data_IF_449801854241
#
_entry.id   IF_449801854241
#
_cell.length_a   1.000
_cell.length_b   1.000
_cell.length_c   1.000
_cell.angle_alpha   90.00
_cell.angle_beta   90.00
_cell.angle_gamma   90.00
#
_symmetry.space_group_name_H-M   'P 1'
#
loop_
_entity.id
_entity.type
_entity.pdbx_description
1 polymer ?
#
# COMPACT_ATOMS: atom_id res chain seq x y z
N UNK A 1 -15.24 -12.50 -6.71
CA UNK A 1 -14.92 -11.10 -5.84
C UNK A 1 -15.38 -10.31 -6.45
N UNK A 2 -16.25 -9.19 -5.69
CA UNK A 2 -17.28 -8.63 -5.82
C UNK A 2 -16.08 -7.80 -6.70
N UNK A 3 -16.29 -7.83 -8.20
CA UNK A 3 -16.37 -6.17 -9.23
C UNK A 3 -17.39 -5.61 -9.63
N UNK A 4 -17.56 -4.26 -8.84
CA UNK A 4 -19.09 -3.60 -9.39
C UNK A 4 -18.38 -3.62 -10.87
N UNK A 5 -19.14 -3.75 -11.99
CA UNK A 5 -19.68 -3.50 -13.00
C UNK A 5 -20.36 -2.82 -13.50
N UNK A 6 -19.66 -1.10 -13.29
CA UNK A 6 -20.43 -0.24 -14.06
C UNK A 6 -21.35 -0.23 -15.10
N UNK A 7 -22.30 -0.73 -15.64
CA UNK A 7 -23.71 -0.83 -16.57
C UNK A 7 -24.43 0.00 -16.50
N UNK A 8 -24.39 1.09 -17.54
CA UNK A 8 -25.70 1.95 -17.85
C UNK A 8 -26.63 1.03 -17.86
N UNK A 9 -27.76 1.73 -16.98
CA UNK A 9 -29.17 1.31 -17.52
C UNK A 9 -30.15 2.13 -15.88
N UNK A 10 -30.77 3.23 -16.76
CA UNK A 10 -31.80 4.08 -15.79
C UNK A 10 -33.20 2.73 -15.98
N UNK A 11 -33.58 2.37 -14.76
CA UNK A 11 -34.65 2.66 -14.40
C UNK A 11 -34.97 1.52 -13.26
N UNK A 12 -35.96 2.46 -12.29
CA UNK A 12 -36.87 2.04 -11.01
C UNK A 12 -36.17 1.31 -9.42
N UNK A 13 -36.34 2.12 -8.98
CA UNK A 13 -36.32 1.65 -7.37
C UNK A 13 -37.58 1.13 -7.18
N UNK A 14 -36.75 -0.74 -6.64
CA UNK A 14 -37.11 -1.27 -5.33
C UNK A 14 -36.03 -1.90 -4.42
N UNK A 15 -35.84 -1.33 -3.20
CA UNK A 15 -35.58 -1.93 -1.79
C UNK A 15 -34.20 -3.56 -1.77
N UNK A 16 -33.23 -3.09 -2.12
CA UNK A 16 -32.32 -4.08 -1.21
C UNK A 16 -31.77 -3.03 0.11
N UNK A 17 -31.72 -3.81 1.52
CA UNK A 17 -31.33 -3.63 2.69
C UNK A 17 -29.83 -2.81 2.67
N UNK A 18 -29.66 -2.51 3.16
CA UNK A 18 -28.23 -1.79 3.90
C UNK A 18 -26.84 -2.26 4.49
N UNK A 19 -26.09 -2.60 4.00
CA UNK A 19 -24.50 -2.01 4.84
C UNK A 19 -24.43 -3.08 5.91
N UNK A 20 -23.75 -4.78 5.40
CA UNK A 20 -23.16 -5.29 6.63
C UNK A 20 -21.50 -4.33 6.57
N UNK A 21 -21.54 -4.21 7.74
CA UNK A 21 -20.25 -3.10 8.19
C UNK A 21 -19.21 -4.32 8.16
N UNK A 22 -17.97 -4.53 7.07
CA UNK A 22 -17.20 -5.53 7.05
C UNK A 22 -16.06 -5.04 8.20
N UNK A 23 -15.33 -5.81 8.60
CA UNK A 23 -14.24 -5.50 9.80
C UNK A 23 -12.97 -5.24 9.22
N UNK A 24 -13.09 -5.11 7.90
CA UNK A 24 -12.02 -4.10 6.90
C UNK A 24 -11.65 -3.04 6.92
N UNK A 25 -12.14 -1.86 7.52
CA UNK A 25 -11.96 -0.90 7.48
C UNK A 25 -12.14 -0.05 8.97
N UNK A 26 -11.48 0.98 8.57
CA UNK A 26 -11.43 1.86 10.08
C UNK A 26 -13.22 2.66 10.00
N UNK A 27 -13.23 3.20 11.05
CA UNK A 27 -14.49 4.34 11.62
C UNK A 27 -14.78 4.80 10.90
N UNK A 28 -14.66 4.96 9.32
CA UNK A 28 -14.80 5.78 8.22
C UNK A 28 -14.82 5.05 7.29
N UNK A 29 -14.67 3.66 6.77
CA UNK A 29 -14.74 2.90 5.47
C UNK A 29 -13.20 3.59 4.62
N UNK A 30 -12.76 3.42 5.35
CA UNK A 30 -10.73 3.65 4.43
C UNK A 30 -10.06 2.73 4.82
N UNK A 31 -9.97 2.15 3.38
CA UNK A 31 -8.57 0.80 3.14
C UNK A 31 -8.00 0.82 4.65
N UNK A 32 -7.96 -0.41 4.95
CA UNK A 32 -6.64 -0.95 5.81
C UNK A 32 -5.48 -0.55 4.88
N UNK A 33 -4.29 -0.10 5.64
CA UNK A 33 -2.85 -0.28 4.80
C UNK A 33 -1.97 -1.05 5.23
N UNK A 34 -1.10 -1.51 4.65
CA UNK A 34 0.45 -2.33 5.00
C UNK A 34 1.19 -1.97 4.04
N UNK A 35 2.15 -2.15 4.99
CA UNK A 35 3.64 -1.61 4.27
C UNK A 35 3.90 -2.21 2.95
N UNK A 36 3.55 -2.08 1.64
CA UNK A 36 4.12 -2.83 1.02
C UNK A 36 5.64 -3.36 0.42
N UNK A 37 6.62 -2.39 1.15
CA UNK A 37 7.84 -2.86 0.83
C UNK A 37 8.43 -4.05 1.99
N UNK A 38 7.53 -3.84 2.50
CA UNK A 38 8.05 -5.75 3.62
C UNK A 38 8.08 -6.96 2.74
N UNK A 39 7.22 -7.25 1.74
CA UNK A 39 7.49 -9.13 1.04
C UNK A 39 8.68 -8.51 0.33
N UNK A 40 9.48 -7.32 -0.64
CA UNK A 40 10.77 -7.52 -0.88
C UNK A 40 11.57 -7.14 0.21
N UNK A 41 11.89 -6.67 1.41
CA UNK A 41 12.37 -7.07 2.80
C UNK A 41 12.61 -8.18 2.92
N UNK A 42 11.57 -9.01 2.86
CA UNK A 42 11.39 -10.60 3.59
C UNK A 42 12.07 -11.29 2.07
N UNK A 43 11.65 -11.27 1.09
CA UNK A 43 12.23 -11.56 -0.09
C UNK A 43 13.77 -11.76 -0.18
N UNK A 44 14.12 -10.70 0.31
CA UNK A 44 15.58 -10.18 0.24
C UNK A 44 16.56 -10.67 1.71
N UNK A 45 15.60 -10.71 2.55
CA UNK A 45 15.94 -11.66 4.44
C UNK A 45 16.63 -12.85 3.88
N UNK A 46 15.52 -13.47 3.09
CA UNK A 46 15.29 -14.84 3.44
C UNK A 46 16.39 -15.04 1.85
N UNK A 47 16.90 -14.51 1.21
CA UNK A 47 18.18 -15.17 0.08
C UNK A 47 19.42 -15.06 0.56
N UNK A 48 19.58 -14.07 1.41
CA UNK A 48 20.97 -13.44 2.08
C UNK A 48 21.99 -12.69 1.19
N UNK A 49 21.22 -12.56 0.13
CA UNK A 49 21.95 -11.74 -0.92
C UNK A 49 23.09 -10.56 -0.43
N UNK A 50 24.35 -11.40 -1.09
CA UNK A 50 25.38 -9.93 -1.58
C UNK A 50 24.85 -9.00 -2.24
N UNK A 51 24.83 -7.52 -1.99
CA UNK A 51 24.80 -6.63 -3.00
C UNK A 51 25.94 -6.50 -3.55
N UNK A 52 25.49 -6.69 -5.20
CA UNK A 52 27.14 -6.24 -5.93
C UNK A 52 27.24 -4.70 -5.79
N UNK A 53 27.80 -3.74 -5.97
CA UNK A 53 28.45 -2.70 -5.87
C UNK A 53 28.21 -2.13 -7.41
N UNK A 54 28.50 -3.00 -9.04
CA UNK A 54 28.17 -2.53 -9.66
C UNK A 54 27.77 -3.82 -10.94
N UNK A 55 27.01 -3.65 -11.74
CA UNK A 55 26.82 -4.82 -12.84
C UNK A 55 27.75 -5.19 -13.83
N UNK A 56 27.89 -6.51 -14.18
CA UNK A 56 28.73 -6.89 -14.88
C UNK A 56 28.80 -5.72 -16.37
N UNK A 57 29.89 -6.24 -17.47
CA UNK A 57 29.89 -5.51 -18.67
C UNK A 57 28.75 -5.96 -19.44
N UNK A 58 28.53 -5.31 -20.16
CA UNK A 58 27.72 -5.49 -21.48
C UNK A 58 25.96 -5.53 -20.94
N UNK A 59 26.22 -4.23 -19.71
CA UNK A 59 24.47 -4.19 -19.02
C UNK A 59 23.73 -3.25 -19.73
N UNK A 60 22.41 -3.56 -19.65
CA UNK A 60 21.45 -2.40 -19.91
C UNK A 60 20.93 -1.67 -18.75
N UNK A 61 20.27 -0.55 -18.39
CA UNK A 61 19.45 -0.30 -17.52
C UNK A 61 17.97 0.50 -17.97
N UNK A 62 17.15 -0.25 -17.24
CA UNK A 62 15.63 0.54 -17.14
C UNK A 62 15.20 1.29 -16.10
N UNK A 63 15.07 2.42 -16.41
CA UNK A 63 14.79 3.71 -15.33
C UNK A 63 13.52 3.89 -15.41
N UNK A 64 12.24 3.78 -14.22
CA UNK A 64 11.08 4.36 -14.03
C UNK A 64 11.55 5.67 -13.70
N UNK A 65 10.96 6.72 -14.00
CA UNK A 65 11.10 7.68 -13.32
C UNK A 65 9.67 8.44 -12.51
N UNK A 66 10.14 7.85 -11.34
CA UNK A 66 9.48 8.47 -10.09
C UNK A 66 9.97 9.98 -9.71
N UNK A 67 8.94 11.33 -9.72
CA UNK A 67 9.49 12.31 -9.28
C UNK A 67 11.10 13.13 -9.90
N UNK A 68 10.61 13.70 -10.71
CA UNK A 68 11.54 14.79 -11.48
C UNK A 68 11.45 16.09 -9.98
N UNK A 69 12.64 15.63 -9.38
CA UNK A 69 12.96 16.22 -8.11
C UNK A 69 13.52 17.53 -9.00
N UNK A 70 12.21 18.59 -8.80
CA UNK A 70 12.80 19.98 -9.29
C UNK A 70 13.92 20.31 -7.91
N UNK A 71 15.04 20.14 -8.22
CA UNK A 71 16.15 21.03 -7.21
C UNK A 71 17.12 21.75 -8.35
N UNK A 72 16.67 23.14 -8.24
CA UNK A 72 17.25 24.58 -8.74
C UNK A 72 17.30 24.48 -10.23
N UNK A 73 16.50 23.78 -11.30
CA UNK A 73 16.71 24.04 -12.60
C UNK A 73 15.46 25.60 -12.75
N UNK A 74 15.92 26.55 -13.57
CA UNK A 74 15.22 27.93 -13.60
C UNK A 74 14.52 27.58 -14.84
N UNK A 75 14.61 27.05 -16.23
CA UNK A 75 14.22 26.76 -17.19
C UNK A 75 14.03 25.22 -17.68
N UNK A 76 12.99 25.01 -18.66
CA UNK A 76 12.18 23.57 -19.04
C UNK A 76 13.88 23.14 -20.03
N UNK A 77 14.58 23.80 -20.34
CA UNK A 77 15.80 22.99 -21.02
C UNK A 77 16.80 22.88 -20.82
N UNK A 78 17.12 23.51 -19.23
CA UNK A 78 17.58 22.88 -18.55
C UNK A 78 17.41 22.17 -17.31
N UNK A 79 15.87 21.84 -17.35
CA UNK A 79 15.37 20.45 -16.48
C UNK A 79 15.88 19.17 -17.87
N UNK A 80 15.56 19.62 -19.03
CA UNK A 80 15.83 18.25 -20.17
C UNK A 80 17.22 17.60 -19.99
N UNK A 81 18.23 18.58 -19.80
CA UNK A 81 19.62 18.68 -20.01
C UNK A 81 19.93 17.98 -18.62
N UNK A 82 19.38 18.30 -17.14
CA UNK A 82 19.69 17.85 -16.10
C UNK A 82 19.10 16.44 -15.90
N UNK A 83 18.05 15.93 -16.38
CA UNK A 83 17.13 14.64 -16.34
C UNK A 83 18.14 13.95 -17.48
N UNK A 84 18.20 14.05 -18.76
CA UNK A 84 19.34 13.20 -19.48
C UNK A 84 20.72 13.32 -19.29
N UNK A 85 21.24 14.44 -18.55
CA UNK A 85 22.43 14.10 -18.07
C UNK A 85 22.64 13.02 -16.86
N UNK A 86 21.57 13.09 -15.44
CA UNK A 86 21.31 11.95 -14.70
C UNK A 86 21.43 10.92 -15.68
N UNK A 87 20.68 10.25 -16.09
CA UNK A 87 20.02 9.08 -17.59
C UNK A 87 21.94 8.51 -17.63
N UNK A 88 22.15 9.67 -18.12
CA UNK A 88 24.07 8.93 -18.87
C UNK A 88 24.73 8.78 -17.61
N UNK A 89 25.07 9.54 -16.37
CA UNK A 89 25.57 9.29 -15.36
C UNK A 89 25.13 8.66 -14.76
N UNK A 90 24.34 7.20 -14.97
CA UNK A 90 24.29 6.14 -14.23
C UNK A 90 23.95 5.39 -14.87
N UNK A 91 23.95 5.60 -16.34
CA UNK A 91 24.42 4.55 -17.40
C UNK A 91 25.73 4.45 -16.96
N UNK A 92 26.34 5.17 -17.43
CA UNK A 92 28.16 5.19 -17.19
C UNK A 92 28.60 4.64 -16.43
N UNK A 93 27.81 4.95 -14.95
CA UNK A 93 28.50 4.29 -13.32
C UNK A 93 28.62 2.39 -13.45
N UNK A 94 27.28 2.38 -14.14
CA UNK A 94 27.11 1.16 -14.51
C UNK A 94 27.50 0.35 -15.54
N UNK A 95 28.08 0.99 -16.24
CA UNK A 95 28.98 0.75 -17.72
C UNK A 95 28.03 -0.21 -18.55
N UNK A 96 26.68 0.86 -18.65
CA UNK A 96 25.60 0.28 -19.55
C UNK A 96 25.87 1.16 -20.87
N UNK A 97 25.53 0.16 -22.22
CA UNK A 97 25.70 1.23 -23.48
C UNK A 97 24.05 1.31 -23.64
N UNK A 98 23.19 0.79 -23.26
CA UNK A 98 21.83 1.21 -23.10
C UNK A 98 20.93 1.25 -21.63
N UNK A 99 19.92 2.68 -22.58
CA UNK A 99 19.55 2.99 -21.12
C UNK A 99 17.73 3.34 -21.91
N UNK A 100 17.01 2.75 -20.86
CA UNK A 100 15.50 3.10 -21.06
C UNK A 100 14.97 3.91 -19.83
N UNK A 101 14.33 5.37 -20.63
CA UNK A 101 13.30 6.00 -19.70
C UNK A 101 11.78 5.56 -19.82
N UNK A 102 11.57 5.28 -19.17
CA UNK A 102 10.11 4.60 -18.82
C UNK A 102 9.31 5.34 -18.21
N UNK A 103 8.20 6.00 -18.50
CA UNK A 103 6.88 7.08 -18.17
C UNK A 103 6.07 6.38 -17.52
N UNK A 104 5.05 6.83 -16.75
CA UNK A 104 3.62 6.68 -16.66
C UNK A 104 3.26 7.40 -17.38
N UNK A 105 1.92 6.40 -18.04
CA UNK A 105 1.06 7.07 -18.63
C UNK A 105 -0.75 7.97 -17.68
N UNK A 106 -1.15 8.99 -18.53
CA UNK A 106 -2.43 9.12 -17.92
C UNK A 106 -3.07 9.72 -18.63
N UNK A 107 -3.89 8.36 -19.26
CA UNK A 107 -5.28 8.86 -19.62
C UNK A 107 -6.07 9.25 -19.05
N UNK A 108 -7.03 9.62 -19.85
CA UNK A 108 -8.33 10.75 -19.18
C UNK A 108 -9.63 10.03 -18.26
N UNK A 109 -9.62 8.86 -19.10
CA UNK A 109 -10.72 7.92 -18.44
C UNK A 109 -9.68 6.20 -17.83
N UNK A 110 -9.81 6.53 -16.20
CA UNK A 110 -8.43 5.45 -15.56
C UNK A 110 -9.64 5.27 -14.33
N UNK A 111 -8.85 3.87 -13.65
CA UNK A 111 -9.43 3.87 -12.34
C UNK A 111 -8.77 4.88 -11.53
N UNK A 112 -7.66 4.97 -11.61
CA UNK A 112 -6.76 6.34 -10.63
C UNK A 112 -7.24 7.41 -11.11
N UNK A 113 -8.22 7.95 -11.69
CA UNK A 113 -8.50 9.35 -12.07
C UNK A 113 -9.38 9.93 -10.72
N UNK A 114 -10.50 9.10 -9.82
CA UNK A 114 -10.39 9.23 -8.23
C UNK A 114 -9.21 9.67 -8.00
N UNK A 115 -8.09 9.26 -7.83
CA UNK A 115 -7.01 9.57 -6.74
C UNK A 115 -6.30 10.35 -7.30
N UNK A 116 -6.50 10.89 -8.83
CA UNK A 116 -5.60 12.08 -9.05
C UNK A 116 -6.54 13.27 -9.12
N UNK A 117 -7.62 13.30 -9.07
CA UNK A 117 -8.37 14.16 -8.64
C UNK A 117 -8.97 14.46 -7.04
N UNK A 118 -8.72 13.53 -6.29
CA UNK A 118 -8.08 13.85 -4.44
C UNK A 118 -6.97 14.69 -4.79
N UNK A 119 -5.79 14.52 -5.98
CA UNK A 119 -4.20 15.08 -5.10
C UNK A 119 -4.62 16.68 -6.01
N UNK A 120 -5.47 16.62 -6.81
CA UNK A 120 -5.50 17.99 -7.43
C UNK A 120 -6.69 18.93 -6.76
N UNK A 121 -7.42 18.39 -5.91
CA UNK A 121 -8.49 19.02 -5.29
C UNK A 121 -7.55 19.94 -4.49
N UNK A 122 -6.30 19.64 -4.11
CA UNK A 122 -5.43 21.01 -3.20
C UNK A 122 -4.56 22.18 -4.56
N UNK A 123 -5.24 22.13 -5.85
CA UNK A 123 -5.13 23.09 -7.08
C UNK A 123 -4.24 23.12 -7.55
N UNK A 124 -4.43 22.55 -8.90
CA UNK A 124 -3.64 22.23 -10.02
C UNK A 124 -3.53 23.38 -11.26
N UNK A 125 -2.12 23.85 -11.35
CA UNK A 125 -2.42 24.68 -12.78
C UNK A 125 -1.79 24.23 -13.91
N UNK A 126 -2.64 24.12 -14.98
CA UNK A 126 -2.13 23.97 -16.31
C UNK A 126 -0.98 24.79 -16.62
N UNK A 127 -0.23 23.71 -17.51
CA UNK A 127 1.14 25.18 -18.18
C UNK A 127 1.51 24.18 -19.17
N UNK A 128 1.25 25.07 -20.39
CA UNK A 128 1.21 24.68 -21.32
C UNK A 128 3.24 25.35 -21.63
N UNK A 129 4.03 24.33 -22.44
CA UNK A 129 5.60 24.13 -22.29
C UNK A 129 5.45 25.05 -23.97
N UNK A 130 6.35 26.08 -24.17
CA UNK A 130 6.51 26.76 -25.58
C UNK A 130 7.66 26.43 -25.57
N UNK A 131 8.54 26.23 -25.15
CA UNK A 131 10.20 25.96 -25.21
C UNK A 131 11.06 26.10 -24.34
N UNK A 132 12.40 26.04 -24.62
CA UNK A 132 13.16 25.98 -23.95
C UNK A 132 13.58 26.43 -22.33
N UNK A 133 13.80 27.88 -23.25
CA UNK A 133 14.10 28.97 -22.38
C UNK A 133 12.68 29.49 -21.67
N UNK A 134 11.87 28.56 -21.44
CA UNK A 134 10.55 28.93 -20.63
C UNK A 134 11.02 28.35 -19.20
N UNK A 135 10.60 29.77 -18.27
CA UNK A 135 10.70 29.39 -16.53
C UNK A 135 10.02 27.70 -16.18
N UNK A 136 10.36 27.19 -15.60
CA UNK A 136 10.22 25.96 -14.99
C UNK A 136 8.80 26.47 -13.77
N UNK A 137 7.59 26.21 -13.58
CA UNK A 137 6.52 26.61 -12.66
C UNK A 137 7.04 26.51 -11.24
N UNK A 138 7.10 27.85 -10.43
CA UNK A 138 7.48 28.07 -9.01
C UNK A 138 7.21 26.87 -8.19
N UNK A 139 5.46 26.58 -8.26
CA UNK A 139 5.06 26.14 -7.52
C UNK A 139 4.53 24.27 -8.13
N UNK A 140 6.27 23.44 -8.04
CA UNK A 140 6.65 22.29 -8.98
C UNK A 140 5.53 21.40 -8.62
N UNK A 141 5.32 21.17 -7.13
CA UNK A 141 4.72 19.77 -6.54
C UNK A 141 2.93 20.18 -6.71
N UNK A 142 2.89 21.17 -7.29
CA UNK A 142 1.08 21.66 -7.73
C UNK A 142 1.03 21.49 -9.07
N UNK A 143 1.89 21.85 -9.88
CA UNK A 143 2.21 21.41 -11.65
C UNK A 143 2.16 19.85 -11.73
N UNK A 144 3.05 19.41 -10.73
CA UNK A 144 2.78 17.83 -11.21
C UNK A 144 1.58 16.77 -10.26
N UNK A 145 0.24 17.70 -10.17
CA UNK A 145 -0.83 17.03 -9.38
C UNK A 145 -1.39 16.88 -11.20
N UNK A 146 -1.31 18.13 -11.72
CA UNK A 146 -1.90 17.31 -12.99
C UNK A 146 -1.53 16.18 -14.22
N UNK A 147 -2.21 15.30 -14.26
CA UNK A 147 -1.71 14.52 -15.38
C UNK A 147 -1.20 14.93 -16.65
N UNK A 148 -2.10 16.27 -17.57
CA UNK A 148 -1.81 16.66 -18.35
C UNK A 148 -0.64 17.22 -18.43
N UNK A 149 0.21 17.85 -17.31
CA UNK A 149 1.25 18.87 -16.97
C UNK A 149 2.79 17.24 -17.04
N UNK A 150 1.99 16.16 -16.67
CA UNK A 150 3.06 15.46 -17.04
C UNK A 150 3.13 14.71 -17.94
N UNK A 151 2.42 14.55 -18.81
CA UNK A 151 2.38 13.73 -20.05
C UNK A 151 3.34 15.09 -20.85
N UNK A 152 3.03 16.26 -20.91
CA UNK A 152 3.57 17.62 -21.82
C UNK A 152 4.96 17.78 -21.57
N UNK A 153 5.40 17.20 -19.87
CA UNK A 153 6.98 17.40 -19.58
C UNK A 153 7.54 16.19 -20.12
N UNK A 154 7.10 14.68 -19.91
CA UNK A 154 7.38 13.83 -20.78
C UNK A 154 7.60 13.74 -22.86
N UNK A 155 6.72 14.95 -22.95
CA UNK A 155 6.85 15.05 -24.33
C UNK A 155 8.08 16.13 -24.60
N UNK A 156 7.65 17.10 -24.12
CA UNK A 156 9.21 18.34 -23.92
C UNK A 156 10.49 17.56 -23.85
N UNK A 157 10.30 16.59 -23.01
CA UNK A 157 12.20 16.64 -22.69
C UNK A 157 12.36 15.35 -23.80
N UNK A 158 11.88 14.32 -24.19
CA UNK A 158 11.73 13.56 -25.16
C UNK A 158 11.75 14.21 -26.72
N UNK A 159 11.39 15.18 -26.92
CA UNK A 159 11.48 16.33 -27.99
C UNK A 159 12.83 16.72 -28.33
N UNK A 160 13.33 17.30 -26.91
CA UNK A 160 14.79 17.99 -26.93
C UNK A 160 15.64 16.60 -27.34
N UNK A 161 15.42 15.82 -26.60
CA UNK A 161 16.11 14.49 -26.55
C UNK A 161 16.58 14.00 -28.16
N UNK A 162 15.53 14.30 -28.67
CA UNK A 162 15.31 13.44 -31.01
C UNK A 162 16.15 15.00 -31.54
N UNK A 163 16.59 15.90 -30.89
CA UNK A 163 17.20 17.43 -31.27
C UNK A 163 18.59 17.27 -30.65
N UNK A 164 19.01 16.11 -30.33
CA UNK A 164 21.24 16.30 -29.60
C UNK A 164 21.59 16.21 -30.61
N UNK A 165 22.88 16.45 -30.62
CA UNK A 165 23.80 16.34 -31.08
C UNK A 165 24.56 14.56 -30.85
N UNK A 166 24.95 14.26 -31.79
CA UNK A 166 25.11 12.74 -32.02
C UNK A 166 26.26 12.33 -30.71
N UNK A 167 27.10 13.44 -30.60
CA UNK A 167 27.85 13.66 -29.60
C UNK A 167 27.88 13.42 -28.08
N UNK A 168 26.90 13.75 -27.64
CA UNK A 168 25.76 13.91 -26.80
C UNK A 168 25.39 12.86 -26.36
N UNK A 169 25.14 11.77 -27.08
CA UNK A 169 24.80 10.68 -26.53
C UNK A 169 25.83 9.42 -27.02
N UNK A 170 27.31 9.97 -27.22
CA UNK A 170 28.69 9.08 -27.42
C UNK A 170 28.75 8.17 -26.54
N UNK A 171 28.67 6.60 -27.39
CA UNK A 171 29.12 5.53 -26.19
C UNK A 171 27.32 4.80 -25.56
N UNK A 172 26.36 5.68 -26.14
CA UNK A 172 25.12 5.42 -25.69
C UNK A 172 23.48 5.10 -26.88
N UNK A 173 22.75 4.65 -26.09
CA UNK A 173 21.43 3.90 -26.91
C UNK A 173 20.80 4.53 -25.91
N UNK A 174 19.19 5.57 -26.27
CA UNK A 174 18.66 5.82 -25.45
C UNK A 174 17.36 5.58 -25.71
N UNK A 175 16.42 4.76 -25.11
CA UNK A 175 15.16 3.93 -25.22
C UNK A 175 14.32 5.45 -24.36
N UNK A 176 13.15 6.01 -25.07
CA UNK A 176 12.25 6.80 -24.25
C UNK A 176 10.96 6.25 -24.24
N UNK A 177 9.82 6.35 -23.71
CA UNK A 177 7.86 6.35 -24.03
C UNK A 177 7.86 7.47 -24.37
N UNK A 178 7.09 7.73 -24.75
CA UNK A 178 6.04 9.04 -24.91
C UNK A 178 4.83 8.73 -25.44
N UNK A 179 3.52 8.74 -24.25
CA UNK A 179 2.25 7.99 -24.63
C UNK A 179 2.14 6.66 -25.16
N UNK A 180 1.56 6.00 -25.49
CA UNK A 180 1.64 4.49 -26.10
C UNK A 180 3.28 4.20 -26.57
N UNK A 181 3.90 5.15 -27.26
CA UNK A 181 5.18 5.00 -28.27
C UNK A 181 6.26 4.83 -27.47
N UNK A 182 7.12 4.53 -28.06
CA UNK A 182 9.01 4.14 -27.50
C UNK A 182 9.56 4.90 -28.54
N UNK A 183 10.33 5.46 -28.44
CA UNK A 183 11.44 6.10 -29.28
C UNK A 183 12.94 5.59 -29.31
N UNK A 184 13.81 4.92 -29.82
CA UNK A 184 15.23 4.43 -30.10
C UNK A 184 15.57 5.95 -30.51
N UNK A 185 16.47 6.44 -29.82
CA UNK A 185 17.52 7.94 -30.06
C UNK A 185 18.95 7.21 -29.64
N UNK A 186 19.65 6.81 -31.11
CA UNK A 186 21.46 7.11 -31.11
C UNK A 186 21.87 8.37 -31.84
N UNK A 187 23.43 8.20 -31.65
CA UNK A 187 24.22 8.41 -32.56
C UNK A 187 24.31 8.34 -33.92
N UNK A 188 24.67 8.86 -35.00
CA UNK A 188 24.49 8.28 -36.40
C UNK A 188 25.95 9.03 -36.99
N UNK A 189 26.34 8.63 -37.51
CA UNK A 189 27.70 9.17 -38.74
C UNK A 189 27.31 9.80 -39.51
N UNK A 190 25.79 9.92 -39.82
CA UNK A 190 25.22 10.44 -41.45
C UNK A 190 24.74 12.00 -41.35
N UNK A 191 24.70 11.98 -39.81
CA UNK A 191 23.66 13.54 -39.42
C UNK A 191 24.77 14.02 -38.37
N UNK A 192 24.64 15.82 -38.02
CA UNK A 192 25.20 15.74 -36.50
C UNK A 192 24.49 15.65 -35.69
N UNK A 193 22.80 15.61 -35.37
CA UNK A 193 22.09 15.15 -35.03
C UNK A 193 21.86 13.82 -34.75
N UNK A 194 21.69 13.07 -33.86
CA UNK A 194 20.89 12.20 -33.23
C UNK A 194 19.71 11.38 -34.51
N UNK A 195 19.79 10.40 -34.22
CA UNK A 195 18.75 9.66 -35.09
C UNK A 195 17.89 8.70 -34.33
N UNK A 196 16.54 9.29 -34.77
CA UNK A 196 15.49 8.80 -33.75
C UNK A 196 14.14 7.89 -35.04
N UNK A 197 14.08 6.63 -34.05
CA UNK A 197 13.48 5.68 -34.84
C UNK A 197 12.10 5.24 -33.49
N UNK A 198 11.08 5.16 -34.40
CA UNK A 198 10.57 4.40 -33.19
C UNK A 198 10.10 2.58 -33.34
N UNK A 199 10.19 2.24 -31.99
CA UNK A 199 10.49 1.23 -31.75
C UNK A 199 9.05 0.55 -31.32
N UNK A 200 8.25 -0.01 -32.88
CA UNK A 200 6.96 -0.42 -32.45
C UNK A 200 6.94 -2.08 -31.33
N UNK A 201 8.14 -2.61 -31.53
CA UNK A 201 7.85 -3.57 -29.87
C UNK A 201 7.35 -3.10 -28.83
N UNK A 202 7.68 -1.93 -28.51
CA UNK A 202 7.87 -1.00 -27.49
C UNK A 202 6.93 -0.45 -27.07
N UNK A 203 5.77 -0.41 -28.23
CA UNK A 203 4.68 -0.10 -27.80
C UNK A 203 3.82 -0.43 -26.53
N UNK A 204 3.42 0.28 -25.88
CA UNK A 204 2.66 -0.04 -24.56
C UNK A 204 1.79 0.73 -24.26
N UNK A 205 0.23 0.38 -24.07
CA UNK A 205 -1.01 1.17 -23.80
C UNK A 205 -0.96 1.16 -22.04
N UNK A 206 -0.43 0.51 -21.45
CA UNK A 206 -0.86 0.33 -19.73
C UNK A 206 -0.58 2.00 -19.24
N UNK A 207 -1.56 2.18 -18.08
CA UNK A 207 -1.18 3.31 -17.64
C UNK A 207 0.00 3.98 -16.66
N UNK A 208 0.47 2.57 -16.01
CA UNK A 208 1.80 2.68 -15.01
C UNK A 208 3.24 2.02 -15.82
N UNK A 209 4.08 2.46 -15.36
CA UNK A 209 5.12 2.14 -15.93
C UNK A 209 6.11 0.83 -15.56
N UNK A 210 5.30 0.37 -14.45
CA UNK A 210 6.26 -0.94 -13.52
C UNK A 210 5.40 -2.01 -14.76
N UNK A 211 4.85 -2.45 -15.82
CA UNK A 211 4.77 -3.94 -16.67
C UNK A 211 5.29 -3.17 -17.47
N UNK A 212 5.38 -2.18 -17.94
CA UNK A 212 5.87 -1.50 -19.17
C UNK A 212 7.46 -2.02 -18.93
N UNK A 213 7.95 -1.66 -18.13
CA UNK A 213 9.53 -1.61 -17.98
C UNK A 213 9.93 -3.17 -18.09
N UNK A 214 9.00 -4.39 -17.47
CA UNK A 214 9.59 -5.67 -18.15
C UNK A 214 9.46 -6.10 -19.19
N UNK A 215 8.65 -5.19 -20.19
CA UNK A 215 8.15 -5.31 -21.54
C UNK A 215 9.82 -4.80 -22.18
N UNK A 216 10.84 -3.49 -21.52
CA UNK A 216 11.91 -2.87 -21.95
C UNK A 216 12.76 -3.90 -21.57
N UNK A 217 12.65 -4.53 -20.17
CA UNK A 217 13.80 -5.52 -19.89
C UNK A 217 13.56 -6.83 -21.07
N UNK A 218 12.90 -6.84 -21.28
CA UNK A 218 12.61 -8.47 -22.51
C UNK A 218 12.74 -8.08 -23.51
N UNK A 219 12.61 -7.14 -23.82
CA UNK A 219 13.23 -6.45 -25.30
C UNK A 219 14.28 -5.94 -25.34
N UNK A 220 15.40 -5.82 -24.19
CA UNK A 220 16.54 -5.99 -24.19
C UNK A 220 17.34 -7.18 -24.29
N UNK A 221 16.80 -8.28 -23.26
CA UNK A 221 17.10 -9.58 -23.40
C UNK A 221 17.18 -10.37 -24.75
N UNK A 222 16.31 -9.89 -25.67
CA UNK A 222 16.16 -10.40 -26.45
C UNK A 222 17.31 -9.43 -27.98
N UNK A 223 17.67 -8.44 -27.61
CA UNK A 223 18.75 -7.83 -28.27
C UNK A 223 20.27 -8.23 -27.75
N UNK A 224 20.39 -9.61 -27.14
CA UNK A 224 21.74 -10.18 -27.13
C UNK A 224 22.06 -8.85 -25.46
N UNK A 225 21.41 -8.01 -24.64
CA UNK A 225 22.20 -7.96 -23.31
C UNK A 225 22.14 -8.98 -22.37
N UNK A 226 23.47 -9.68 -22.19
CA UNK A 226 22.85 -10.54 -20.56
C UNK A 226 22.98 -10.13 -19.58
N UNK A 227 22.36 -8.99 -19.14
CA UNK A 227 22.97 -8.01 -17.74
C UNK A 227 21.47 -7.11 -18.11
N UNK A 228 20.24 -7.21 -17.51
CA UNK A 228 19.33 -6.14 -17.41
C UNK A 228 19.54 -5.60 -16.17
N UNK A 229 19.52 -4.47 -15.36
CA UNK A 229 18.85 -3.68 -14.23
C UNK A 229 18.19 -2.58 -14.84
N UNK A 230 16.62 -3.29 -13.62
CA UNK A 230 15.69 -1.58 -13.17
C UNK A 230 15.97 -1.36 -12.63
N UNK A 231 15.92 0.30 -12.37
CA UNK A 231 15.57 0.90 -11.62
C UNK A 231 14.31 1.56 -10.94
N UNK A 232 13.84 1.45 -10.13
CA UNK A 232 12.78 1.86 -9.46
C UNK A 232 12.78 2.28 -8.05
N UNK A 233 12.24 2.95 -7.52
CA UNK A 233 11.40 2.94 -5.96
C UNK A 233 10.76 2.08 -5.70
N UNK A 234 9.75 1.58 -6.72
CA UNK A 234 8.27 0.95 -6.50
C UNK A 234 8.93 -0.38 -6.29
N UNK A 235 8.53 -1.30 -5.24
CA UNK A 235 8.64 -2.34 -4.83
C UNK A 235 7.93 -3.45 -5.23
N UNK A 236 6.52 -3.10 -6.17
CA UNK A 236 6.05 -4.11 -7.08
C UNK A 236 6.75 -4.30 -7.96
N UNK A 237 7.75 -3.32 -8.85
CA UNK A 237 8.09 -3.88 -9.72
C UNK A 237 9.25 -5.16 -9.85
N UNK A 238 9.87 -4.81 -8.42
CA UNK A 238 10.75 -5.87 -8.01
C UNK A 238 9.71 -7.58 -7.62
N UNK A 239 8.81 -7.47 -7.25
CA UNK A 239 7.56 -8.58 -7.35
C UNK A 239 7.40 -9.00 -8.23
N UNK A 240 7.28 -8.01 -9.39
CA UNK A 240 7.09 -8.28 -11.02
C UNK A 240 8.01 -9.04 -11.49
N UNK A 241 9.47 -8.31 -11.08
CA UNK A 241 10.71 -8.99 -11.89
C UNK A 241 10.70 -10.51 -11.22
N UNK A 242 10.78 -10.58 -10.08
CA UNK A 242 10.94 -12.35 -9.52
C UNK A 242 10.06 -13.14 -10.17
N UNK A 243 8.63 -12.77 -10.33
CA UNK A 243 7.61 -14.08 -10.75
C UNK A 243 7.92 -14.04 -12.31
N UNK A 244 8.24 -13.11 -12.82
CA UNK A 244 8.60 -12.98 -14.58
C UNK A 244 10.32 -13.45 -14.89
N UNK A 245 11.00 -13.91 -13.73
CA UNK A 245 12.44 -13.87 -14.15
C UNK A 245 12.70 -15.60 -14.96
N UNK A 246 12.19 -16.14 -15.04
CA UNK A 246 12.02 -17.18 -15.43
C UNK A 246 11.47 -17.02 -17.08
N UNK A 247 10.88 -16.31 -17.92
CA UNK A 247 10.89 -15.79 -18.92
C UNK A 247 12.09 -14.85 -19.72
N UNK A 248 13.06 -14.71 -19.29
CA UNK A 248 14.30 -13.83 -19.20
C UNK A 248 15.61 -15.15 -18.93
N UNK A 249 16.36 -14.82 -20.39
CA UNK A 249 17.81 -15.27 -20.16
C UNK A 249 18.79 -14.71 -19.84
N UNK A 250 18.80 -13.32 -19.58
CA UNK A 250 19.50 -12.15 -19.06
C UNK A 250 19.11 -12.61 -17.37
N UNK A 251 20.40 -12.27 -17.07
CA UNK A 251 21.06 -11.80 -15.11
C UNK A 251 19.79 -10.64 -14.97
N UNK A 252 19.02 -10.61 -14.32
CA UNK A 252 18.23 -9.60 -13.49
C UNK A 252 18.33 -8.63 -12.42
N UNK A 253 18.72 -7.42 -12.65
CA UNK A 253 19.38 -6.84 -11.41
C UNK A 253 18.26 -5.82 -10.90
N UNK A 254 17.74 -5.48 -10.00
CA UNK A 254 17.25 -4.49 -9.11
C UNK A 254 17.45 -3.31 -8.54
N UNK A 255 17.82 -2.54 -8.70
CA UNK A 255 18.07 -0.66 -8.79
C UNK A 255 17.33 -0.10 -7.34
N UNK A 256 17.42 -0.04 -6.45
CA UNK A 256 16.42 0.33 -5.20
C UNK A 256 17.06 1.28 -4.12
N UNK A 257 16.64 2.54 -3.91
CA UNK A 257 17.10 3.92 -2.73
C UNK A 257 18.00 4.24 -3.63
N UNK A 258 18.01 5.75 -2.68
CA UNK A 258 18.26 7.14 -3.94
C UNK A 258 20.26 6.94 -3.51
N UNK A 259 20.60 7.67 -4.62
CA UNK A 259 22.28 8.33 -5.33
C UNK A 259 23.17 7.89 -4.30
N UNK A 260 22.54 8.17 -2.37
CA UNK A 260 24.27 7.67 -1.69
C UNK A 260 23.44 6.33 -0.84
N UNK A 261 22.50 6.05 -0.85
CA UNK A 261 22.21 4.81 -0.63
C UNK A 261 21.16 3.64 -1.46
N UNK A 262 22.08 3.81 -2.72
CA UNK A 262 21.51 2.76 -3.79
C UNK A 262 22.26 1.17 -3.45
N UNK A 263 21.09 -0.13 -3.53
CA UNK A 263 21.16 -1.06 -3.16
C UNK A 263 21.28 -1.76 -4.47
N UNK A 264 21.87 -2.78 -5.44
CA UNK A 264 21.62 -3.57 -6.23
C UNK A 264 21.49 -5.30 -5.37
N UNK A 265 20.15 -5.87 -5.93
CA UNK A 265 19.60 -7.14 -5.59
C UNK A 265 19.85 -7.83 -6.78
N UNK A 266 20.28 -9.08 -6.84
CA UNK A 266 20.48 -9.80 -7.78
C UNK A 266 19.20 -10.70 -7.94
N UNK A 267 17.85 -10.52 -8.51
CA UNK A 267 16.66 -11.27 -9.03
C UNK A 267 17.00 -12.63 -9.16
N UNK A 268 18.16 -12.59 -9.50
CA UNK A 268 17.88 -14.69 -10.10
C UNK A 268 18.63 -15.05 -8.94
N UNK A 269 19.39 -14.49 -7.89
CA UNK A 269 19.71 -15.19 -6.84
C UNK A 269 18.84 -15.59 -5.64
N UNK A 270 17.78 -14.25 -5.95
CA UNK A 270 16.51 -14.50 -5.08
C UNK A 270 15.69 -15.77 -5.86
N UNK A 271 15.22 -15.67 -6.83
CA UNK A 271 14.59 -16.50 -7.42
C UNK A 271 14.99 -18.59 -7.49
N UNK A 272 16.39 -18.29 -7.31
CA UNK A 272 17.56 -19.55 -7.08
C UNK A 272 16.92 -20.07 -5.98
N UNK A 273 17.11 -19.41 -4.50
CA UNK A 273 16.80 -19.22 -3.38
C UNK A 273 15.70 -19.52 -2.95
N UNK A 274 14.53 -18.84 -3.55
CA UNK A 274 13.23 -19.20 -3.01
C UNK A 274 12.35 -20.36 -3.79
N UNK A 275 12.89 -20.53 -4.86
CA UNK A 275 12.40 -21.77 -5.74
C UNK A 275 10.89 -20.98 -6.62
N UNK A 276 11.03 -21.63 -7.77
CA UNK A 276 9.92 -21.74 -8.71
C UNK A 276 8.15 -21.29 -8.46
N UNK A 277 8.06 -22.68 -7.74
CA UNK A 277 7.03 -22.24 -7.14
C UNK A 277 6.75 -21.19 -6.32
N UNK A 278 7.38 -20.78 -5.32
CA UNK A 278 7.69 -19.68 -4.89
C UNK A 278 7.58 -18.23 -5.66
N UNK A 279 8.22 -17.96 -6.78
CA UNK A 279 8.09 -16.83 -7.79
C UNK A 279 6.98 -17.00 -8.28
N UNK A 280 6.45 -17.89 -8.38
CA UNK A 280 4.96 -17.92 -9.20
C UNK A 280 3.77 -17.71 -8.09
N UNK A 281 4.04 -17.35 -6.96
CA UNK A 281 2.92 -17.33 -6.23
C UNK A 281 3.00 -15.97 -5.12
N UNK A 282 4.24 -15.44 -5.69
CA UNK A 282 3.95 -13.93 -4.89
C UNK A 282 3.37 -12.77 -5.46
N UNK A 283 2.93 -12.64 -6.39
CA UNK A 283 1.85 -11.64 -6.31
C UNK A 283 0.97 -11.93 -6.17
N UNK A 284 0.17 -13.05 -6.84
CA UNK A 284 -1.23 -13.69 -6.20
C UNK A 284 -0.96 -13.10 -4.40
N UNK A 285 -0.28 -13.51 -3.78
CA UNK A 285 0.13 -13.43 -2.42
C UNK A 285 0.36 -12.07 -2.04
N UNK A 286 1.07 -11.40 -2.81
CA UNK A 286 0.60 -9.68 -2.93
C UNK A 286 -0.56 -9.00 -2.76
N UNK A 287 -1.16 -9.17 -3.84
CA UNK A 287 -2.17 -8.69 -4.41
C UNK A 287 -3.49 -9.19 -2.89
N UNK A 288 -3.75 -10.29 -2.66
CA UNK A 288 -4.90 -10.71 -1.92
C UNK A 288 -4.41 -10.05 -0.16
N UNK A 289 -3.32 -9.95 0.00
CA UNK A 289 -2.57 -9.69 1.36
C UNK A 289 -2.44 -7.89 1.57
N UNK A 290 -3.02 -7.28 0.08
CA UNK A 290 -3.24 -6.18 0.62
C UNK A 290 -2.03 -5.20 -0.71
N UNK A 291 -2.40 -4.71 -1.55
CA UNK A 291 -1.60 -3.52 -2.13
C UNK A 291 -2.42 -2.22 -2.60
N UNK A 292 -1.49 -1.39 -3.60
CA UNK A 292 -2.59 -0.15 -3.88
C UNK A 292 -4.33 -0.13 -3.56
N UNK A 293 -4.47 -1.23 -4.17
CA UNK A 293 -6.12 -1.28 -4.93
C UNK A 293 -6.94 -2.43 -4.17
N UNK A 294 -6.17 -2.87 -3.23
CA UNK A 294 -7.03 -3.84 -2.10
C UNK A 294 -6.59 -3.99 -0.67
N UNK A 295 -7.37 -3.83 0.16
CA UNK A 295 -6.89 -3.63 1.36
C UNK A 295 -5.92 -4.75 2.07
N UNK A 296 -5.47 -4.46 2.69
CA UNK A 296 -4.71 -5.56 3.68
C UNK A 296 -5.58 -6.10 4.91
N UNK A 297 -5.35 -7.11 5.50
CA UNK A 297 -6.19 -7.96 6.81
C UNK A 297 -6.09 -6.76 7.77
N UNK A 298 -7.02 -7.01 8.35
CA UNK A 298 -7.09 -5.72 10.26
C UNK A 298 -6.47 -6.72 10.67
N UNK A 299 -5.47 -5.78 11.38
CA UNK A 299 -4.17 -6.38 12.41
C UNK A 299 -3.13 -7.51 11.68
N UNK A 300 -2.99 -7.82 10.46
CA UNK A 300 -2.01 -9.49 9.79
C UNK A 300 -1.52 -8.52 8.74
N UNK A 301 -0.16 -8.19 9.09
CA UNK A 301 0.73 -7.74 7.95
C UNK A 301 1.40 -8.70 7.36
N UNK A 302 2.06 -8.58 6.09
CA UNK A 302 2.28 -9.71 5.56
C UNK A 302 3.36 -10.34 5.65
N UNK A 303 4.71 -10.35 6.65
CA UNK A 303 5.00 -11.52 7.63
C UNK A 303 4.32 -12.43 7.69
N UNK A 304 3.13 -12.47 9.23
CA UNK A 304 1.88 -12.64 9.63
C UNK A 304 1.80 -13.89 8.82
N UNK A 305 1.17 -13.26 7.68
CA UNK A 305 0.53 -14.35 6.38
C UNK A 305 1.27 -14.70 5.70
N UNK A 306 2.85 -14.86 5.51
CA UNK A 306 3.74 -15.84 4.86
C UNK A 306 4.00 -16.59 5.49
N UNK A 307 4.24 -17.03 7.03
CA UNK A 307 4.30 -17.35 7.77
C UNK A 307 3.24 -18.92 8.17
N UNK A 308 1.81 -18.09 7.71
CA UNK A 308 0.64 -19.22 7.87
C UNK A 308 1.00 -19.56 6.58
N UNK A 309 1.01 -19.03 5.67
CA UNK A 309 0.61 -19.54 4.74
C UNK A 309 2.28 -20.74 3.59
N UNK A 310 3.48 -20.46 4.39
CA UNK A 310 4.90 -21.57 4.71
C UNK A 310 3.98 -22.54 4.59
N UNK A 311 3.38 -22.66 6.12
CA UNK A 311 2.49 -23.93 6.81
C UNK A 311 1.35 -24.20 5.70
N UNK A 312 1.06 -23.94 4.84
CA UNK A 312 -0.14 -24.17 4.24
C UNK A 312 0.44 -25.03 2.63
N UNK A 313 0.33 -25.92 2.17
CA UNK A 313 0.57 -26.49 1.31
C UNK A 313 -0.81 -26.02 0.09
N UNK A 314 -2.14 -26.29 0.44
CA UNK A 314 -3.04 -25.69 -0.49
C UNK A 314 -3.22 -24.62 -0.57
N UNK A 315 -2.75 -23.77 0.27
CA UNK A 315 -2.28 -22.30 0.01
C UNK A 315 -1.86 -21.78 -0.99
N UNK A 316 -0.48 -22.45 -0.91
CA UNK A 316 0.71 -21.84 -1.68
C UNK A 316 0.38 -22.58 -3.17
N UNK A 317 -0.30 -23.36 -3.45
CA UNK A 317 -1.11 -24.11 -5.21
C UNK A 317 -2.06 -22.72 -5.38
N UNK A 318 -3.33 -22.28 -4.41
CA UNK A 318 -3.83 -21.14 -4.76
C UNK A 318 -3.76 -20.34 -5.19
N UNK A 319 -2.41 -19.76 -4.59
CA UNK A 319 -1.69 -18.27 -5.21
C UNK A 319 -0.94 -18.21 -5.85
N UNK A 320 -0.46 -19.38 -6.44
CA UNK A 320 0.49 -19.64 -7.86
C UNK A 320 -0.59 -19.87 -9.23
N UNK A 321 -1.87 -20.07 -8.80
CA UNK A 321 -2.73 -19.75 -10.16
C UNK A 321 -3.73 -19.15 -9.97
N UNK A 322 -3.58 -18.03 -8.62
CA UNK A 322 -4.61 -16.82 -8.11
C UNK A 322 -4.38 -15.67 -9.47
N UNK A 323 -5.16 -15.64 -10.35
CA UNK A 323 -5.12 -14.43 -11.35
C UNK A 323 -4.87 -15.07 -12.80
N UNK A 324 -4.55 -16.48 -12.96
CA UNK A 324 -4.84 -16.94 -14.00
C UNK A 324 -6.51 -17.06 -14.89
N UNK A 325 -7.28 -17.13 -14.12
CA UNK A 325 -8.61 -16.96 -14.61
C UNK A 325 -9.20 -15.46 -13.97
N UNK A 326 -10.22 -15.15 -14.52
CA UNK A 326 -10.77 -13.37 -14.41
C UNK A 326 -11.35 -13.76 -13.25
N UNK A 327 -12.27 -14.93 -13.41
CA UNK A 327 -13.18 -15.46 -11.84
C UNK A 327 -12.08 -16.81 -11.50
N UNK A 328 -12.35 -16.72 -10.07
CA UNK A 328 -11.68 -17.72 -9.34
C UNK A 328 -12.76 -18.76 -9.47
N UNK A 329 -12.34 -20.06 -9.81
CA UNK A 329 -13.18 -21.38 -9.84
C UNK A 329 -13.67 -21.43 -7.77
N UNK A 330 -14.61 -22.46 -7.66
CA UNK A 330 -15.07 -22.24 -6.21
C UNK A 330 -14.23 -22.66 -5.37
N UNK A 331 -13.55 -23.96 -6.32
CA UNK A 331 -12.33 -24.78 -5.24
C UNK A 331 -11.04 -23.85 -4.77
N UNK A 332 -10.71 -22.51 -5.62
CA UNK A 332 -9.82 -21.59 -5.49
C UNK A 332 -10.20 -21.13 -4.31
N UNK A 333 -11.55 -20.41 -4.45
CA UNK A 333 -12.30 -19.72 -3.77
C UNK A 333 -12.08 -20.15 -2.06
N UNK A 334 -13.00 -21.08 -2.20
CA UNK A 334 -12.64 -21.83 -0.75
C UNK A 334 -11.47 -22.42 0.25
N UNK A 335 -10.48 -22.37 -1.12
CA UNK A 335 -8.98 -22.82 -0.32
C UNK A 335 -8.11 -21.31 0.28
N UNK A 336 -8.62 -20.34 -0.71
CA UNK A 336 -8.25 -19.05 0.11
C UNK A 336 -9.12 -18.56 0.82
N UNK A 337 -10.38 -18.64 1.36
CA UNK A 337 -11.39 -18.74 2.63
C UNK A 337 -10.87 -19.49 3.58
N UNK A 338 -10.75 -20.61 3.43
CA UNK A 338 -9.35 -21.70 4.43
C UNK A 338 -8.38 -20.36 4.57
N UNK A 339 -7.35 -20.25 4.10
CA UNK A 339 -6.65 -19.20 4.58
C UNK A 339 -6.83 -18.10 4.92
N UNK A 340 -7.55 -17.10 4.67
CA UNK A 340 -8.39 -15.94 5.39
C UNK A 340 -8.21 -16.73 6.95
N UNK A 341 -8.85 -17.87 7.29
CA UNK A 341 -9.39 -18.11 8.82
C UNK A 341 -8.03 -18.43 9.36
N UNK A 342 -7.30 -19.16 8.88
CA UNK A 342 -6.35 -19.51 9.43
C UNK A 342 -5.32 -18.64 9.83
N UNK A 343 -4.87 -17.40 8.81
CA UNK A 343 -4.66 -15.75 8.99
C UNK A 343 -4.97 -15.37 10.51
N UNK A 344 -6.34 -15.85 11.07
CA UNK A 344 -7.17 -15.04 12.09
C UNK A 344 -7.20 -16.19 12.86
N UNK A 345 -6.44 -17.04 13.26
CA UNK A 345 -6.35 -18.27 13.96
C UNK A 345 -7.16 -19.23 14.26
N UNK A 346 -8.12 -19.56 13.30
CA UNK A 346 -9.04 -20.28 12.75
C UNK A 346 -9.04 -21.30 11.55
N UNK A 347 -7.56 -22.47 12.36
CA UNK A 347 -7.20 -23.39 10.80
C UNK A 347 -8.34 -24.79 9.72
N UNK A 348 -9.17 -24.70 11.04
CA UNK A 348 -10.55 -25.87 10.61
C UNK A 348 -12.27 -25.14 9.90
N UNK A 349 -12.09 -23.49 9.91
CA UNK A 349 -12.75 -23.10 8.99
C UNK A 349 -13.05 -22.34 8.23
N UNK A 350 -14.16 -22.45 7.43
CA UNK A 350 -14.56 -22.69 5.95
C UNK A 350 -15.34 -21.47 5.35
N UNK A 351 -15.40 -20.16 6.40
CA UNK A 351 -16.68 -19.70 6.64
C UNK A 351 -15.86 -18.21 7.18
N UNK A 352 -15.42 -16.84 6.45
CA UNK A 352 -14.78 -15.65 7.10
C UNK A 352 -16.06 -15.05 8.01
N UNK A 353 -17.51 -15.29 7.41
CA UNK A 353 -18.21 -14.55 8.49
C UNK A 353 -18.39 -15.38 9.85
N UNK A 354 -17.86 -16.58 9.84
CA UNK A 354 -18.29 -17.46 11.27
C UNK A 354 -16.75 -17.41 12.21
N UNK A 355 -16.02 -16.34 11.94
CA UNK A 355 -14.86 -16.45 12.48
C UNK A 355 -14.75 -14.78 12.80
N UNK A 356 -15.60 -14.08 12.45
CA UNK A 356 -15.97 -12.53 12.97
C UNK A 356 -15.94 -12.48 14.20
N UNK A 357 -15.45 -11.37 15.21
CA UNK A 357 -15.44 -11.40 16.86
C UNK A 357 -17.09 -10.77 17.08
N UNK A 358 -18.07 -10.21 15.91
CA UNK A 358 -19.53 -10.08 16.36
C UNK A 358 -19.92 -10.84 17.13
N UNK A 359 -20.74 -11.13 18.06
CA UNK A 359 -21.14 -12.56 18.87
C UNK A 359 -20.10 -12.78 19.83
N UNK A 360 -18.91 -12.91 19.83
CA UNK A 360 -17.72 -13.77 20.51
C UNK A 360 -16.71 -12.61 21.36
N UNK A 361 -18.06 -11.90 22.21
CA UNK A 361 -17.29 -10.80 23.13
C UNK A 361 -17.11 -9.82 22.56
N UNK A 362 -17.80 -9.26 21.44
CA UNK A 362 -17.54 -8.55 21.17
C UNK A 362 -19.25 -7.88 20.29
N UNK A 363 -20.07 -6.87 20.51
CA UNK A 363 -20.98 -6.08 19.71
C UNK A 363 -20.60 -4.94 19.30
N UNK A 364 -21.19 -4.70 17.85
CA UNK A 364 -21.15 -3.42 17.32
C UNK A 364 -22.09 -2.73 17.92
N UNK A 365 -21.30 -1.46 18.19
CA UNK A 365 -22.17 -0.19 18.55
C UNK A 365 -22.00 1.24 18.17
N UNK A 366 -22.71 1.59 17.49
CA UNK A 366 -22.55 2.99 16.88
C UNK A 366 -21.19 2.80 15.64
N UNK A 367 -21.17 1.28 14.65
CA UNK A 367 -20.68 0.99 13.88
C UNK A 367 -19.28 1.20 14.56
N UNK A 368 -18.85 0.83 15.88
CA UNK A 368 -17.33 0.33 16.69
C UNK A 368 -17.52 -0.66 17.12
N UNK A 369 -16.85 -1.74 17.03
CA UNK A 369 -16.58 -3.02 17.80
C UNK A 369 -16.28 -2.84 19.33
N UNK A 370 -17.23 -2.94 20.19
CA UNK A 370 -17.04 -2.53 21.20
C UNK A 370 -17.13 -4.11 22.30
N UNK A 371 -16.04 -4.17 23.03
CA UNK A 371 -16.06 -5.61 23.86
C UNK A 371 -17.70 -5.40 24.49
N UNK A 372 -17.67 -6.45 24.56
CA UNK A 372 -19.04 -7.05 25.19
C UNK A 372 -19.00 -7.40 26.18
N UNK A 373 -18.34 -6.29 27.51
CA UNK A 373 -17.54 -6.86 28.61
C UNK A 373 -18.75 -7.85 29.79
N UNK A 374 -19.18 -9.03 30.28
CA UNK A 374 -19.73 -9.66 30.85
C UNK A 374 -20.84 -8.94 31.53
N UNK A 375 -21.97 -9.21 31.74
CA UNK A 375 -23.15 -9.19 32.17
C UNK A 375 -23.34 -9.03 33.40
N UNK A 376 -22.41 -9.96 33.97
CA UNK A 376 -22.45 -10.78 35.42
C UNK A 376 -21.74 -9.42 36.27
N UNK A 377 -22.46 -9.41 37.52
CA UNK A 377 -21.74 -8.74 38.72
C UNK A 377 -20.37 -8.91 38.90
N UNK A 378 -19.61 -8.40 39.25
CA UNK A 378 -17.83 -8.16 39.07
C UNK A 378 -17.60 -9.57 40.08
N UNK A 379 -18.79 -9.66 41.16
CA UNK A 379 -18.89 -10.51 42.37
C UNK A 379 -19.87 -11.09 42.53
N UNK A 380 -20.66 -12.13 43.06
CA UNK A 380 -21.72 -12.35 43.67
C UNK A 380 -22.06 -11.68 44.45
N UNK A 381 -23.51 -11.46 44.48
CA UNK A 381 -24.22 -10.31 45.90
C UNK A 381 -23.66 -10.92 47.33
N UNK A 382 -23.68 -12.03 47.75
CA UNK A 382 -23.17 -12.74 48.89
C UNK A 382 -21.41 -12.14 49.12
N UNK A 383 -20.70 -12.02 48.00
CA UNK A 383 -19.56 -11.38 48.31
C UNK A 383 -19.34 -9.88 48.49
N UNK A 384 -20.37 -8.83 48.04
CA UNK A 384 -20.37 -7.47 48.11
C UNK A 384 -21.03 -7.54 49.63
N UNK A 385 -21.72 -7.93 50.17
CA UNK A 385 -21.90 -7.97 51.68
C UNK A 385 -20.75 -7.64 53.15
N UNK A 386 -19.89 -8.49 52.21
CA UNK A 386 -18.54 -8.59 52.82
C UNK A 386 -17.96 -7.05 52.96
N UNK A 387 -17.97 -6.53 52.02
CA UNK A 387 -17.56 -4.65 51.58
C UNK A 387 -17.89 -3.92 52.99
N UNK A 388 -16.84 -3.08 53.68
CA UNK A 388 -16.87 -2.27 54.51
C UNK A 388 -16.32 -1.13 54.01
N UNK A 389 -16.46 0.12 54.47
CA UNK A 389 -16.21 1.10 55.05
C UNK A 389 -15.31 1.19 55.89
N UNK A 390 -14.15 1.74 55.90
CA UNK A 390 -13.01 2.65 56.69
C UNK A 390 -13.60 3.65 57.22
N UNK A 391 -14.98 4.23 57.44
CA UNK A 391 -15.21 5.66 57.78
C UNK A 391 -15.80 5.20 59.29
N UNK A 392 -15.28 6.23 60.39
CA UNK A 392 -15.34 6.43 61.85
C UNK A 392 -16.96 7.17 61.93
N UNK A 393 -17.21 7.80 61.23
CA UNK A 393 -18.61 8.69 61.18
C UNK A 393 -18.61 9.18 59.99
N UNK A 394 -20.49 9.11 59.62
CA UNK A 394 -21.28 9.47 58.81
C UNK A 394 -20.26 9.34 57.37
N UNK A 395 -21.54 8.88 56.68
CA UNK A 395 -21.11 7.90 54.92
C UNK A 395 -22.39 8.67 54.08
N UNK A 396 -22.21 9.89 53.98
CA UNK A 396 -23.22 10.24 53.01
C UNK A 396 -22.76 11.20 51.74
N UNK A 397 -20.97 10.79 51.97
CA UNK A 397 -20.30 11.88 51.14
C UNK A 397 -19.38 11.16 50.14
N UNK A 398 -19.01 11.49 49.08
CA UNK A 398 -17.88 10.47 48.03
C UNK A 398 -16.68 10.06 48.56
N UNK A 399 -16.31 10.45 50.07
CA UNK A 399 -15.31 9.75 51.22
C UNK A 399 -15.53 8.63 51.38
N UNK A 400 -16.61 7.91 51.35
CA UNK A 400 -16.57 6.72 51.98
C UNK A 400 -16.82 5.61 51.04
N UNK A 401 -15.96 4.73 50.71
CA UNK A 401 -15.55 3.51 49.99
C UNK A 401 -16.86 3.00 49.51
N UNK A 402 -17.47 2.73 50.22
CA UNK A 402 -19.22 2.02 49.95
C UNK A 402 -19.94 2.93 48.59
N UNK A 403 -19.99 4.06 49.68
CA UNK A 403 -20.97 5.27 48.43
C UNK A 403 -20.34 5.75 47.02
N UNK A 404 -18.73 5.69 47.38
CA UNK A 404 -17.96 5.93 46.45
C UNK A 404 -18.58 5.09 44.90
N UNK A 405 -18.55 3.63 45.63
CA UNK A 405 -18.60 2.33 44.34
C UNK A 405 -19.82 2.15 44.41
N UNK A 406 -20.76 3.42 45.03
CA UNK A 406 -22.36 2.57 44.14
C UNK A 406 -22.66 1.76 45.47
N UNK A 407 -22.42 1.56 46.35
CA UNK A 407 -22.92 0.26 47.34
C UNK A 407 -23.38 0.88 48.62
N UNK A 408 -24.27 0.38 49.15
CA UNK A 408 -24.71 0.54 50.41
C UNK A 408 -24.27 0.14 51.54
N UNK A 409 -23.76 0.98 52.64
CA UNK A 409 -22.74 0.10 53.71
C UNK A 409 -23.72 -0.86 54.69
N UNK A 410 -23.08 -1.96 54.78
CA UNK A 410 -23.94 -3.14 55.21
C UNK A 410 -23.35 -3.10 57.02
N UNK A 411 -23.87 -3.66 57.91
CA UNK A 411 -23.75 -3.51 59.30
C UNK A 411 -21.98 -4.20 59.34
N UNK A 412 -21.37 -4.68 58.52
CA UNK A 412 -19.51 -4.98 58.69
C UNK A 412 -19.15 -3.33 58.79
N UNK A 413 -19.67 -2.29 58.25
CA UNK A 413 -19.36 -1.03 58.20
C UNK A 413 -19.32 -0.47 59.77
N UNK A 414 -17.93 -0.19 60.01
CA UNK A 414 -17.89 0.53 61.73
C UNK A 414 -18.18 1.67 61.47
N UNK A 415 -19.08 2.55 60.99
CA UNK A 415 -19.54 3.82 60.89
C UNK A 415 -20.83 4.09 61.68
N UNK A 416 -20.26 5.31 62.63
CA UNK A 416 -21.55 5.61 62.98
C UNK A 416 -22.18 6.58 62.83
N UNK A 417 -23.44 6.56 62.65
CA UNK A 417 -24.47 7.31 62.40
C UNK A 417 -24.52 7.46 60.64
N UNK A 418 -24.41 6.88 59.97
CA UNK A 418 -24.61 6.18 58.81
C UNK A 418 -25.57 6.89 57.74
N UNK A 419 -25.62 7.61 57.02
CA UNK A 419 -26.07 8.30 55.90
C UNK A 419 -26.42 7.52 54.56
N UNK A 420 -25.57 6.23 54.55
CA UNK A 420 -26.12 5.44 53.38
C UNK A 420 -26.04 4.09 53.75
N UNK A 421 -27.29 3.89 54.33
CA UNK A 421 -27.71 2.81 54.24
C UNK A 421 -29.49 2.31 53.81
N UNK A 422 -29.85 1.09 54.16
CA UNK A 422 -31.28 0.71 53.57
C UNK A 422 -31.80 1.95 54.26
N UNK A 423 -33.01 2.16 53.23
CA UNK A 423 -34.36 3.08 53.69
C UNK A 423 -35.04 1.37 54.10
N UNK A 424 -35.84 1.65 55.59
CA UNK A 424 -36.22 0.62 56.36
C UNK A 424 -37.90 1.04 55.54
N UNK A 425 -38.10 0.36 54.84
CA UNK A 425 -39.45 0.51 53.58
C UNK A 425 -39.68 -0.76 53.77
N UNK A 426 -40.81 -1.55 54.97
CA UNK A 426 -41.75 -2.56 54.27
C UNK A 426 -42.60 -1.82 53.62
N UNK A 427 -42.74 -2.15 52.20
CA UNK A 427 -44.24 -1.92 51.33
C UNK A 427 -43.75 -2.23 50.45
N UNK A 428 -44.42 -3.19 49.44
CA UNK A 428 -44.66 -3.38 48.12
C UNK A 428 -45.54 -2.34 47.49
N UNK A 429 -44.31 -1.76 46.58
CA UNK A 429 -45.06 -1.77 44.96
C UNK A 429 -44.68 -1.09 44.05
N UNK A 430 -44.73 -1.46 43.19
CA UNK A 430 -44.20 -1.12 41.40
C UNK A 430 -43.48 0.14 40.97
N UNK A 431 -43.14 0.17 40.37
CA UNK A 431 -42.99 1.05 38.94
C UNK A 431 -42.29 2.17 38.71
N UNK A 432 -41.60 2.11 37.74
CA UNK A 432 -40.31 2.90 36.15
C UNK A 432 -40.39 4.21 36.48
N UNK A 433 -39.15 4.87 36.72
CA UNK A 433 -38.98 6.66 35.40
C UNK A 433 -37.32 6.13 35.29
N UNK A 434 -37.08 6.73 34.10
CA UNK A 434 -35.90 7.11 33.70
C UNK A 434 -36.02 8.32 33.14
N UNK A 435 -34.74 9.15 33.12
CA UNK A 435 -33.89 10.51 32.82
C UNK A 435 -33.53 11.11 34.06
N UNK A 436 -32.18 11.69 33.76
CA UNK A 436 -31.72 12.42 32.74
C UNK A 436 -30.17 12.78 33.32
N UNK A 437 -29.57 13.26 32.31
CA UNK A 437 -28.88 14.68 32.02
C UNK A 437 -27.14 14.60 32.67
N UNK A 438 -26.20 14.73 32.04
CA UNK A 438 -24.68 15.34 31.90
C UNK A 438 -24.04 15.81 33.48
N UNK A 439 -22.83 16.34 33.27
CA UNK A 439 -22.12 16.46 32.11
C UNK A 439 -20.42 16.47 32.65
N UNK A 440 -19.69 17.30 32.33
CA UNK A 440 -18.32 18.06 32.35
C UNK A 440 -17.58 17.56 33.82
N UNK A 441 -16.42 17.21 33.36
CA UNK A 441 -15.18 18.02 32.97
C UNK A 441 -13.68 17.43 32.57
N UNK A 442 -12.94 18.05 31.78
CA UNK A 442 -11.98 17.72 31.21
C UNK A 442 -10.55 18.20 32.34
N UNK A 443 -9.79 17.72 32.65
CA UNK A 443 -8.22 18.09 32.28
C UNK A 443 -6.99 17.22 32.45
N UNK A 444 -5.93 17.19 31.56
CA UNK A 444 -4.65 16.82 32.04
C UNK A 444 -4.01 16.43 32.93
N UNK A 445 -3.66 15.53 33.18
CA UNK A 445 -1.78 15.80 33.76
C UNK A 445 -1.08 14.87 32.91
N UNK A 446 0.42 16.06 32.10
CA UNK A 446 1.36 15.20 31.57
C UNK A 446 2.52 14.83 32.69
N UNK A 447 2.93 13.57 32.07
CA UNK A 447 4.23 13.30 32.49
C UNK A 447 4.81 12.35 31.31
N UNK A 448 5.88 12.40 30.29
CA UNK A 448 7.17 12.39 30.75
C UNK A 448 7.48 11.32 31.72
N UNK A 449 8.10 10.08 30.87
CA UNK A 449 9.54 9.80 30.87
C UNK A 449 10.11 8.15 30.56
N UNK A 450 11.33 8.70 29.90
CA UNK A 450 12.26 7.35 29.08
C UNK A 450 11.58 7.03 27.71
#
# INVERSE_FOLDING_TARGET
MVCVHSGNEQSTKQNIIEDDVIPNFRQHGNPTKTVEANLMHMLEEMSSVCTNHFLPCNSTITIVTTKSDKNSQDFFGELAAHVLSRLLSLAGFHKASRIDFVADRYPDHSIKANERSRRAAQGSTLVNIYGKSQPTPTQWKKYLNSGKNKEAIISFLINCWKNLKSDDLTGFILYATQGDKCFKISPTSQSTIVETIEVVELQCDHEGADTCLLLHAKHACDNDFSVVAIKSPDTGVFLLMVMMKQNFSADLHFITGNQNQSKIISVNEVCDKIGSETCNLIVGFHVLTGCDSVSSFYGKGKRKAWKVLSENPKGKYAFRILGNEVDPTEDLYEILVEFVCALYGHKDMTCVNEVRPVERGWELKDEKLTIHWMTSNVAPDQLLEFVNCGCKKGCSTQRCSCSKAGLQCTELCKCQSCGNTVPDNNSDDEEYLYDDFTEYLASDVESEDV
#
